data_IF_177526460620
#
_entry.id   IF_177526460620
#
_cell.length_a   1.000
_cell.length_b   1.000
_cell.length_c   1.000
_cell.angle_alpha   90.00
_cell.angle_beta   90.00
_cell.angle_gamma   90.00
#
_symmetry.space_group_name_H-M   'P 1'
#
loop_
_entity.id
_entity.type
_entity.pdbx_description
1 polymer ?
#
# COMPACT_ATOMS: atom_id res chain seq x y z
N UNK A 1 -17.34 20.03 13.23
CA UNK A 1 -18.42 19.88 12.64
C UNK A 1 -19.17 18.10 13.85
N UNK A 2 -20.17 17.95 13.32
CA UNK A 2 -20.79 17.10 15.05
C UNK A 2 -20.81 15.44 14.17
N UNK A 3 -19.79 14.65 14.48
CA UNK A 3 -19.43 13.54 13.80
C UNK A 3 -20.91 12.33 14.20
N UNK A 4 -21.58 12.16 13.46
CA UNK A 4 -22.60 11.42 13.79
C UNK A 4 -21.86 9.90 13.96
N UNK A 5 -21.52 9.03 14.66
CA UNK A 5 -21.13 7.67 14.61
C UNK A 5 -22.40 6.91 14.06
N UNK A 6 -22.62 6.86 12.89
CA UNK A 6 -23.72 5.68 12.52
C UNK A 6 -23.00 4.29 13.02
N UNK A 7 -23.41 3.63 13.86
CA UNK A 7 -23.16 2.11 13.87
C UNK A 7 -24.08 1.70 13.10
N UNK A 8 -23.62 0.95 12.00
CA UNK A 8 -24.23 -0.21 11.49
C UNK A 8 -24.50 -1.29 12.11
N UNK A 9 -25.18 -1.81 13.21
CA UNK A 9 -25.15 -2.85 13.41
C UNK A 9 -25.74 -3.69 12.30
N UNK A 10 -25.63 -4.52 11.46
CA UNK A 10 -26.34 -5.36 10.63
C UNK A 10 -26.63 -6.37 11.34
N UNK A 11 -27.42 -6.57 11.80
CA UNK A 11 -27.85 -7.60 12.57
C UNK A 11 -28.87 -8.50 12.14
N UNK A 12 -28.18 -9.47 11.15
CA UNK A 12 -28.94 -10.53 10.21
C UNK A 12 -29.26 -11.58 10.84
N UNK A 13 -30.65 -11.80 11.71
CA UNK A 13 -31.34 -13.02 11.88
C UNK A 13 -32.20 -13.46 11.22
N UNK A 14 -31.47 -14.54 10.56
CA UNK A 14 -32.68 -15.49 9.81
C UNK A 14 -32.83 -16.28 10.89
N UNK A 15 -34.08 -16.08 11.51
CA UNK A 15 -34.85 -17.10 12.55
C UNK A 15 -35.85 -18.13 10.74
N UNK A 16 -35.43 -19.33 10.47
CA UNK A 16 -35.96 -19.90 10.01
C UNK A 16 -36.57 -21.30 10.85
N UNK A 17 -38.14 -20.84 11.34
CA UNK A 17 -38.62 -21.63 12.72
C UNK A 17 -39.75 -22.00 11.11
N UNK A 18 -39.81 -23.04 10.83
CA UNK A 18 -40.29 -23.88 10.87
C UNK A 18 -40.90 -25.53 11.67
N UNK A 19 -42.52 -25.68 11.03
CA UNK A 19 -43.15 -26.37 12.66
C UNK A 19 -43.54 -27.78 11.96
N UNK A 20 -42.65 -29.11 12.57
CA UNK A 20 -43.11 -30.57 13.12
C UNK A 20 -43.63 -31.07 11.70
N UNK A 21 -43.11 -32.39 11.29
CA UNK A 21 -42.62 -33.97 12.13
C UNK A 21 -41.81 -34.59 11.06
N UNK A 22 -41.12 -34.90 11.93
CA UNK A 22 -40.08 -36.48 10.91
C UNK A 22 -38.71 -36.06 11.83
N UNK A 23 -38.25 -37.46 11.97
CA UNK A 23 -37.20 -37.53 12.60
C UNK A 23 -35.69 -37.97 11.80
N UNK A 24 -35.03 -36.80 11.93
CA UNK A 24 -33.59 -36.69 11.55
C UNK A 24 -32.97 -36.01 12.16
N UNK A 25 -32.33 -35.92 13.18
CA UNK A 25 -31.76 -35.58 14.18
C UNK A 25 -30.00 -35.05 13.68
N UNK A 26 -30.48 -34.11 12.69
CA UNK A 26 -28.97 -33.53 11.59
C UNK A 26 -28.78 -32.53 12.57
N UNK A 27 -28.12 -32.37 13.62
CA UNK A 27 -27.48 -30.75 14.59
C UNK A 27 -26.90 -30.53 13.60
N UNK A 28 -26.79 -29.94 12.42
CA UNK A 28 -26.05 -29.55 12.30
C UNK A 28 -25.79 -28.07 13.03
N UNK A 29 -24.52 -28.21 13.47
CA UNK A 29 -23.67 -26.96 14.50
C UNK A 29 -24.09 -26.02 14.04
N UNK A 30 -24.48 -24.52 14.38
CA UNK A 30 -24.59 -23.08 14.37
C UNK A 30 -23.66 -22.34 14.67
N UNK A 31 -23.35 -21.03 13.89
CA UNK A 31 -22.41 -20.53 14.73
C UNK A 31 -22.90 -18.29 14.00
N UNK A 32 -22.66 -17.51 14.64
CA UNK A 32 -22.38 -15.76 14.33
C UNK A 32 -21.78 -15.25 13.37
N UNK A 33 -21.44 -14.51 12.64
CA UNK A 33 -20.30 -13.80 12.03
C UNK A 33 -20.55 -12.50 12.21
N UNK A 34 -19.58 -11.71 12.99
CA UNK A 34 -19.48 -10.13 12.97
C UNK A 34 -18.35 -9.50 12.75
N UNK A 35 -18.96 -8.26 11.53
CA UNK A 35 -17.36 -7.69 10.91
C UNK A 35 -17.69 -6.49 12.09
N UNK A 36 -16.46 -6.20 12.46
CA UNK A 36 -15.79 -5.12 13.55
C UNK A 36 -14.64 -4.62 13.08
N UNK A 37 -14.15 -3.25 13.56
CA UNK A 37 -12.84 -2.71 13.22
C UNK A 37 -12.60 -2.51 11.94
N UNK A 38 -13.23 -2.04 11.14
CA UNK A 38 -13.56 -1.27 9.11
C UNK A 38 -12.80 -0.34 9.78
N UNK A 39 -11.51 -0.57 8.88
CA UNK A 39 -10.93 0.90 8.42
C UNK A 39 -10.64 1.00 7.20
N UNK A 40 -10.21 2.26 6.59
CA UNK A 40 -9.59 1.86 5.25
C UNK A 40 -8.85 1.06 4.38
N UNK A 41 -8.40 0.24 5.27
CA UNK A 41 -7.38 -0.79 5.04
C UNK A 41 -7.36 -2.25 5.83
N UNK A 42 -8.45 -2.62 7.21
CA UNK A 42 -8.39 -3.63 7.27
C UNK A 42 -9.85 -3.51 7.63
N UNK A 43 -10.23 -5.05 8.44
CA UNK A 43 -11.31 -5.62 8.75
C UNK A 43 -10.96 -6.85 9.78
N UNK A 44 -11.92 -6.19 11.15
CA UNK A 44 -11.81 -7.53 11.65
C UNK A 44 -13.37 -8.83 11.81
N UNK A 45 -12.94 -9.88 11.39
CA UNK A 45 -14.10 -11.02 11.35
C UNK A 45 -14.14 -11.63 12.92
N UNK A 46 -14.75 -11.61 13.28
CA UNK A 46 -15.41 -12.32 14.56
C UNK A 46 -16.24 -13.16 14.27
N UNK A 47 -16.10 -14.20 14.90
CA UNK A 47 -17.33 -15.54 15.28
C UNK A 47 -17.66 -16.24 16.73
N UNK A 48 -18.35 -16.43 16.50
CA UNK A 48 -19.31 -17.66 17.98
C UNK A 48 -18.51 -18.85 17.32
N UNK A 49 -18.23 -19.34 18.33
CA UNK A 49 -17.67 -20.49 18.83
C UNK A 49 -18.88 -21.64 18.49
N UNK A 50 -19.13 -22.51 17.76
CA UNK A 50 -20.13 -23.61 18.26
C UNK A 50 -20.02 -24.49 19.28
N UNK A 51 -20.87 -25.22 19.97
CA UNK A 51 -20.90 -26.05 20.75
C UNK A 51 -19.82 -27.45 20.15
N UNK A 52 -19.25 -27.77 20.81
CA UNK A 52 -18.58 -29.21 20.14
C UNK A 52 -16.80 -29.18 20.24
N UNK A 53 -16.28 -30.60 20.31
CA UNK A 53 -14.35 -30.53 20.24
C UNK A 53 -13.86 -30.84 19.53
N UNK A 54 -13.69 -29.93 18.69
CA UNK A 54 -12.64 -29.85 17.87
C UNK A 54 -13.27 -29.13 15.98
N UNK A 55 -13.83 -28.25 16.68
CA UNK A 55 -14.14 -27.28 15.11
C UNK A 55 -12.72 -26.55 14.71
N UNK A 56 -12.68 -26.52 13.26
CA UNK A 56 -11.68 -25.98 12.66
C UNK A 56 -12.31 -24.81 11.28
N UNK A 57 -11.75 -23.92 11.24
CA UNK A 57 -12.41 -22.96 10.39
C UNK A 57 -11.45 -22.71 9.02
N UNK A 58 -12.25 -22.66 7.86
CA UNK A 58 -11.46 -21.69 6.79
C UNK A 58 -12.05 -20.43 6.78
N UNK A 59 -11.14 -19.71 6.06
CA UNK A 59 -11.58 -18.05 6.17
C UNK A 59 -11.59 -17.97 4.61
N UNK A 60 -12.48 -17.14 3.94
CA UNK A 60 -12.59 -16.66 2.53
C UNK A 60 -12.49 -15.41 2.84
N UNK A 61 -12.30 -14.56 1.39
CA UNK A 61 -12.45 -13.16 0.91
C UNK A 61 -12.50 -12.97 -0.76
N UNK A 62 -13.64 -12.36 -0.56
CA UNK A 62 -13.66 -12.49 -2.34
C UNK A 62 -13.85 -13.89 -3.19
N UNK A 63 -14.12 -14.93 -2.28
CA UNK A 63 -14.27 -16.10 -2.91
C UNK A 63 -13.22 -17.22 -3.23
N UNK A 64 -11.78 -16.47 -2.63
CA UNK A 64 -9.97 -16.39 -1.92
C UNK A 64 -10.00 -17.38 -1.00
N UNK A 65 -9.44 -18.56 -0.85
CA UNK A 65 -9.57 -19.24 0.86
C UNK A 65 -7.88 -18.80 1.08
N UNK A 66 -7.69 -17.75 2.05
CA UNK A 66 -7.10 -17.11 3.05
C UNK A 66 -6.35 -17.69 4.00
N UNK A 67 -6.95 -18.56 4.92
CA UNK A 67 -7.11 -19.77 6.24
C UNK A 67 -7.14 -20.81 6.00
N UNK A 68 -7.04 -21.78 6.22
CA UNK A 68 -7.56 -23.66 6.44
C UNK A 68 -7.06 -23.85 7.65
N UNK A 69 -7.90 -24.98 8.47
CA UNK A 69 -7.88 -25.90 9.70
C UNK A 69 -7.63 -24.50 11.26
N UNK A 70 -8.22 -23.17 10.82
CA UNK A 70 -7.58 -22.29 11.67
C UNK A 70 -8.44 -22.33 12.95
N UNK A 71 -7.90 -22.15 13.95
CA UNK A 71 -8.80 -22.81 15.34
C UNK A 71 -8.83 -21.61 16.30
N UNK A 72 -8.56 -20.18 15.38
CA UNK A 72 -9.34 -19.14 16.63
C UNK A 72 -10.60 -18.85 15.63
N UNK A 73 -11.45 -17.57 16.52
CA UNK A 73 -12.70 -17.42 15.88
C UNK A 73 -12.49 -15.90 15.92
N UNK A 74 -11.46 -15.54 15.51
CA UNK A 74 -11.08 -13.88 14.83
C UNK A 74 -10.34 -13.98 13.41
N UNK A 75 -10.65 -13.22 12.49
CA UNK A 75 -9.29 -12.98 11.57
C UNK A 75 -9.42 -11.53 11.55
N UNK A 76 -8.25 -10.92 11.53
CA UNK A 76 -7.83 -9.63 10.66
C UNK A 76 -7.65 -9.46 9.11
N UNK A 77 -8.56 -9.08 8.52
CA UNK A 77 -7.63 -8.97 6.84
C UNK A 77 -6.91 -7.24 7.02
N UNK A 78 -5.77 -7.48 6.50
CA UNK A 78 -5.00 -5.85 6.47
C UNK A 78 -4.94 -5.96 5.26
N UNK A 79 -4.37 -4.77 4.79
CA UNK A 79 -4.07 -4.46 3.25
C UNK A 79 -5.05 -4.53 1.83
N UNK A 80 -6.18 -4.44 2.58
CA UNK A 80 -7.55 -3.94 1.92
C UNK A 80 -7.22 -2.52 1.41
N UNK A 81 -8.30 -2.74 -0.39
CA UNK A 81 -8.74 -1.53 -0.64
C UNK A 81 -9.27 -0.34 -0.10
N UNK A 82 -8.77 1.08 0.15
CA UNK A 82 -10.07 1.32 0.79
C UNK A 82 -11.71 2.01 -0.03
N UNK A 83 -12.55 2.46 0.21
CA UNK A 83 -14.14 2.16 -0.47
C UNK A 83 -14.16 1.31 -1.23
N UNK A 84 -13.95 0.17 -0.96
CA UNK A 84 -14.21 -1.21 -1.29
C UNK A 84 -14.96 -2.02 -1.02
N UNK A 85 -16.24 -2.77 -1.21
CA UNK A 85 -16.90 -3.61 -1.07
C UNK A 85 -16.09 -4.84 -0.99
N UNK A 86 -16.11 -6.06 0.56
CA UNK A 86 -15.62 -6.96 0.42
C UNK A 86 -16.46 -7.96 0.44
N UNK A 87 -16.79 -9.20 0.58
CA UNK A 87 -17.66 -10.25 0.33
C UNK A 87 -16.67 -11.38 1.03
N UNK A 88 -17.48 -12.28 1.91
CA UNK A 88 -16.59 -13.11 2.50
C UNK A 88 -17.35 -14.31 3.34
N UNK A 89 -16.68 -15.47 3.62
CA UNK A 89 -17.57 -16.44 4.86
C UNK A 89 -16.58 -17.38 5.37
N UNK A 90 -16.71 -17.75 6.33
CA UNK A 90 -16.24 -18.47 7.61
C UNK A 90 -16.68 -19.96 7.26
N UNK A 91 -16.21 -20.73 7.34
CA UNK A 91 -16.62 -22.15 6.92
C UNK A 91 -15.99 -23.10 8.18
N UNK A 92 -17.04 -22.88 9.36
CA UNK A 92 -16.61 -24.26 10.68
C UNK A 92 -17.02 -25.86 9.93
N UNK A 93 -16.06 -26.28 10.22
CA UNK A 93 -16.00 -28.16 10.34
C UNK A 93 -15.92 -28.75 11.69
N UNK A 94 -16.74 -29.84 11.78
CA UNK A 94 -15.86 -31.00 12.82
C UNK A 94 -15.49 -32.23 12.31
N UNK A 95 -15.03 -32.06 11.38
CA UNK A 95 -14.78 -33.33 10.23
C UNK A 95 -15.69 -34.28 9.78
N UNK A 96 -16.83 -34.27 10.10
CA UNK A 96 -17.76 -34.59 9.62
C UNK A 96 -18.98 -33.71 8.78
N UNK A 97 -18.85 -32.87 9.93
CA UNK A 97 -20.14 -31.68 9.13
C UNK A 97 -19.78 -30.29 8.88
N UNK A 98 -20.27 -29.72 7.92
CA UNK A 98 -19.57 -27.99 7.86
C UNK A 98 -20.91 -27.51 7.60
N UNK A 99 -20.64 -26.07 8.36
CA UNK A 99 -21.40 -24.79 8.39
C UNK A 99 -20.76 -23.58 7.73
N UNK A 100 -21.32 -22.79 6.85
CA UNK A 100 -20.81 -21.39 6.34
C UNK A 100 -21.83 -20.35 6.85
N UNK A 101 -21.37 -19.62 7.35
CA UNK A 101 -21.99 -18.27 7.29
C UNK A 101 -21.05 -16.94 6.34
N UNK A 102 -21.88 -16.34 5.65
CA UNK A 102 -21.65 -15.34 4.84
C UNK A 102 -21.27 -13.48 5.59
N UNK A 103 -20.17 -13.21 5.37
CA UNK A 103 -19.89 -11.49 5.74
C UNK A 103 -20.23 -10.91 4.23
N UNK A 104 -20.08 -9.26 4.52
CA UNK A 104 -19.52 -8.20 3.95
C UNK A 104 -19.65 -6.96 4.80
N UNK A 105 -18.39 -6.65 4.41
CA UNK A 105 -18.38 -5.04 4.69
C UNK A 105 -18.26 -4.15 3.71
N UNK A 106 -17.90 -3.08 3.94
CA UNK A 106 -17.21 -1.74 2.96
C UNK A 106 -15.81 -1.28 3.96
N UNK A 107 -14.58 -1.36 2.93
CA UNK A 107 -13.85 -0.57 3.39
C UNK A 107 -14.50 1.13 3.89
N UNK A 108 -13.60 1.78 4.78
CA UNK A 108 -13.84 3.19 5.09
C UNK A 108 -13.11 4.21 3.99
N UNK A 109 -13.46 5.52 3.68
CA UNK A 109 -13.09 6.10 2.84
C UNK A 109 -11.46 6.52 3.31
N UNK A 110 -10.51 6.66 2.31
CA UNK A 110 -8.78 6.33 2.52
C UNK A 110 -8.45 7.88 3.42
N UNK A 111 -8.08 7.22 4.86
CA UNK A 111 -6.92 7.86 5.39
C UNK A 111 -6.01 7.83 5.48
N UNK A 112 -5.39 8.30 4.80
CA UNK A 112 -3.61 8.80 4.39
C UNK A 112 -3.01 9.02 5.62
N UNK A 113 -1.85 7.77 6.12
CA UNK A 113 -1.34 7.84 7.49
C UNK A 113 -0.35 8.74 7.05
N UNK A 114 -0.16 10.41 7.35
CA UNK A 114 0.51 11.17 6.92
C UNK A 114 1.74 11.26 8.12
N UNK A 115 2.83 11.73 7.57
CA UNK A 115 3.78 12.28 8.36
C UNK A 115 3.98 13.57 8.30
N UNK A 116 3.33 14.43 9.66
CA UNK A 116 3.15 15.71 9.29
C UNK A 116 4.45 16.84 9.32
N UNK A 117 5.55 16.05 9.34
CA UNK A 117 6.82 16.84 9.51
C UNK A 117 8.02 16.50 8.17
N UNK A 118 8.97 16.95 8.15
CA UNK A 118 9.75 16.74 7.10
C UNK A 118 10.42 15.42 7.83
N UNK A 119 10.91 14.29 6.84
CA UNK A 119 11.30 13.55 6.68
C UNK A 119 13.02 13.49 6.73
N UNK A 120 14.07 12.77 7.49
CA UNK A 120 15.22 13.24 7.19
C UNK A 120 16.17 11.60 7.73
N UNK A 121 16.25 10.93 6.31
CA UNK A 121 16.99 9.71 6.38
C UNK A 121 18.45 9.42 6.31
N UNK A 122 19.07 9.66 7.60
CA UNK A 122 20.34 9.49 7.45
C UNK A 122 21.29 8.11 7.34
N UNK A 123 20.55 7.64 7.49
CA UNK A 123 21.24 5.39 7.32
C UNK A 123 20.55 5.11 7.16
N UNK A 124 20.68 3.00 6.84
CA UNK A 124 19.54 2.82 6.82
C UNK A 124 18.71 2.02 8.22
N UNK A 125 18.73 2.49 9.05
CA UNK A 125 18.18 2.33 10.32
C UNK A 125 17.10 3.22 10.14
N UNK A 126 17.31 4.32 10.41
CA UNK A 126 16.14 5.57 9.69
C UNK A 126 15.94 5.06 8.65
N UNK A 127 15.92 4.70 7.52
CA UNK A 127 14.92 4.33 6.10
C UNK A 127 14.57 2.96 7.08
N UNK A 128 14.79 2.18 7.64
CA UNK A 128 13.88 0.45 8.35
C UNK A 128 12.57 1.25 9.24
N UNK A 129 13.04 1.81 10.23
CA UNK A 129 12.42 2.75 11.16
C UNK A 129 11.10 3.62 10.73
N UNK A 130 11.76 4.24 9.45
CA UNK A 130 10.56 5.22 9.05
C UNK A 130 9.51 4.58 8.29
N UNK A 131 9.77 3.67 8.05
CA UNK A 131 9.60 2.29 7.08
C UNK A 131 7.95 1.49 7.41
N UNK A 132 8.66 1.40 8.98
CA UNK A 132 7.90 0.20 10.17
C UNK A 132 6.94 0.69 9.89
N UNK A 133 5.80 2.54 10.22
CA UNK A 133 5.00 2.92 10.45
C UNK A 133 4.04 3.13 9.42
N UNK A 134 4.44 2.72 8.25
CA UNK A 134 3.55 2.49 7.09
C UNK A 134 2.60 4.12 6.43
N UNK A 135 3.46 4.83 6.76
CA UNK A 135 3.19 6.46 6.63
C UNK A 135 2.97 6.77 4.99
N UNK A 136 2.10 7.23 4.11
CA UNK A 136 1.42 6.98 3.15
C UNK A 136 2.06 8.33 2.34
N UNK A 137 1.92 9.46 3.49
CA UNK A 137 1.87 10.61 2.81
C UNK A 137 2.91 10.98 3.64
N UNK A 138 4.05 12.37 3.16
CA UNK A 138 4.91 13.13 4.00
C UNK A 138 4.24 14.81 4.09
N UNK A 139 4.24 15.50 4.66
CA UNK A 139 3.82 16.58 4.91
C UNK A 139 4.97 17.40 4.53
N UNK A 140 6.10 17.27 4.49
CA UNK A 140 7.05 18.20 3.83
C UNK A 140 7.77 17.58 3.05
N UNK A 141 9.62 18.08 3.22
CA UNK A 141 10.25 17.61 2.40
C UNK A 141 10.95 16.08 2.87
N UNK A 142 11.23 14.87 2.22
CA UNK A 142 11.59 13.73 2.49
C UNK A 142 13.21 14.02 1.87
N UNK A 143 14.63 13.79 2.83
CA UNK A 143 15.33 13.63 2.36
C UNK A 143 16.50 12.28 3.06
N UNK A 144 16.93 11.93 2.21
CA UNK A 144 17.57 10.28 2.14
C UNK A 144 19.28 10.70 1.52
N UNK A 145 20.28 10.32 2.37
CA UNK A 145 21.17 10.96 2.31
C UNK A 145 21.87 9.94 3.40
N UNK A 146 22.92 9.19 2.63
CA UNK A 146 24.16 8.51 3.42
C UNK A 146 24.74 7.19 3.06
N UNK A 147 26.22 7.23 3.09
CA UNK A 147 26.49 5.94 2.17
C UNK A 147 26.39 4.75 2.53
N UNK A 148 25.79 4.62 3.36
CA UNK A 148 25.24 3.41 3.81
C UNK A 148 23.89 2.60 3.44
N UNK A 149 23.08 3.72 2.99
CA UNK A 149 21.83 3.45 2.64
C UNK A 149 21.93 2.67 1.45
N UNK A 150 21.35 1.73 1.25
CA UNK A 150 21.26 0.62 0.44
C UNK A 150 20.38 -0.34 -0.20
N UNK A 151 18.81 0.23 0.76
CA UNK A 151 17.57 -0.76 0.79
C UNK A 151 16.83 0.71 0.76
N UNK A 152 15.85 0.56 0.01
CA UNK A 152 14.79 1.55 0.25
C UNK A 152 13.57 0.86 0.01
N UNK A 153 13.30 -0.29 -0.13
CA UNK A 153 12.03 -1.31 0.27
C UNK A 153 11.32 -0.97 1.90
N UNK A 154 11.44 -0.41 2.33
CA UNK A 154 10.95 -0.21 3.58
C UNK A 154 9.79 1.11 3.35
N UNK A 155 10.37 2.26 1.99
CA UNK A 155 9.31 3.02 2.22
C UNK A 155 7.99 2.68 1.30
N UNK A 156 7.97 1.26 1.16
CA UNK A 156 6.40 1.33 -0.10
C UNK A 156 5.36 1.17 0.19
N UNK A 157 5.21 1.92 1.47
CA UNK A 157 3.91 2.32 1.22
C UNK A 157 3.63 3.82 0.90
N UNK A 158 5.06 4.65 0.66
CA UNK A 158 4.78 5.76 0.53
C UNK A 158 4.04 6.12 -0.98
N UNK A 159 3.28 7.14 -0.91
CA UNK A 159 2.48 7.29 -2.03
C UNK A 159 2.61 9.03 -2.88
N UNK A 160 3.21 9.79 -1.56
CA UNK A 160 3.00 11.44 -1.54
C UNK A 160 3.96 11.75 -0.54
N UNK A 161 4.81 12.79 -1.19
CA UNK A 161 4.94 13.67 -1.14
C UNK A 161 5.19 15.19 -1.72
N UNK A 162 4.68 16.12 -0.46
CA UNK A 162 4.17 17.67 -0.56
C UNK A 162 4.74 18.68 -1.03
N UNK A 163 6.48 18.18 -0.31
CA UNK A 163 7.71 18.95 -0.62
C UNK A 163 8.80 18.60 -1.64
N UNK A 164 9.86 18.72 -1.56
CA UNK A 164 10.96 18.06 -2.49
C UNK A 164 11.34 16.94 -1.91
N UNK A 165 11.67 15.62 -3.03
CA UNK A 165 12.59 14.64 -2.72
C UNK A 165 14.33 15.00 -2.69
N UNK A 166 15.16 14.91 -1.66
CA UNK A 166 16.21 14.46 -2.08
C UNK A 166 16.82 13.26 -1.81
N UNK A 167 17.18 13.09 -3.26
CA UNK A 167 17.80 11.41 -2.70
C UNK A 167 19.25 11.43 -3.05
N UNK A 168 20.79 11.68 -2.31
CA UNK A 168 22.04 11.80 -2.33
C UNK A 168 23.09 10.95 -1.26
N UNK A 169 24.31 10.78 -2.31
CA UNK A 169 25.27 10.12 -1.51
C UNK A 169 24.82 8.53 -0.71
N UNK A 170 24.00 8.17 -0.97
CA UNK A 170 23.90 6.56 -1.13
C UNK A 170 24.49 5.44 -2.11
N UNK A 171 24.00 4.44 -1.20
CA UNK A 171 24.65 2.88 -2.44
C UNK A 171 23.40 2.14 -3.14
N UNK A 172 22.36 3.07 -3.02
CA UNK A 172 21.40 2.01 -4.01
C UNK A 172 21.15 1.77 -5.75
N UNK A 173 21.02 1.04 -5.73
CA UNK A 173 21.01 0.18 -7.59
C UNK A 173 20.05 0.90 -8.02
N UNK A 174 18.50 0.84 -7.24
CA UNK A 174 17.41 0.96 -7.49
C UNK A 174 16.59 2.45 -6.94
N UNK A 175 15.27 2.46 -7.06
CA UNK A 175 14.68 2.79 -6.25
C UNK A 175 13.70 2.23 -5.68
N UNK A 176 14.00 0.77 -5.67
CA UNK A 176 12.86 -0.18 -4.99
C UNK A 176 12.49 -0.09 -4.10
N UNK A 177 11.22 0.17 -3.56
CA UNK A 177 10.62 0.71 -2.57
C UNK A 177 9.95 2.04 -2.59
N UNK A 178 10.07 2.93 -3.78
CA UNK A 178 9.01 3.85 -4.59
C UNK A 178 7.99 3.31 -5.17
N UNK A 179 7.78 1.97 -5.65
CA UNK A 179 6.83 1.58 -6.21
C UNK A 179 5.48 2.38 -6.54
N UNK A 180 4.93 2.86 -5.43
CA UNK A 180 3.87 3.49 -5.06
C UNK A 180 3.74 4.94 -4.87
N UNK A 181 4.63 5.48 -5.64
CA UNK A 181 4.78 7.41 -5.40
C UNK A 181 4.67 7.80 -6.67
N UNK A 182 3.62 8.19 -6.36
CA UNK A 182 2.68 9.12 -6.85
C UNK A 182 2.46 10.33 -7.26
N UNK A 183 3.63 11.32 -6.49
CA UNK A 183 3.35 12.63 -6.48
C UNK A 183 4.17 13.33 -5.64
N UNK A 184 5.09 14.21 -6.01
CA UNK A 184 5.97 14.94 -5.51
C UNK A 184 5.62 16.44 -5.77
N UNK A 185 5.13 17.35 -4.96
CA UNK A 185 4.89 18.68 -4.51
C UNK A 185 5.74 19.80 -5.07
N UNK A 186 6.99 19.71 -4.71
CA UNK A 186 7.98 20.36 -5.10
C UNK A 186 8.68 19.87 -6.13
N UNK A 187 10.09 19.96 -5.80
CA UNK A 187 11.53 19.37 -6.40
C UNK A 187 11.92 17.79 -6.25
N UNK A 188 12.20 17.28 -7.16
CA UNK A 188 12.52 16.04 -7.28
C UNK A 188 14.55 15.79 -7.72
N UNK A 189 15.31 15.78 -6.61
CA UNK A 189 16.56 16.10 -6.99
C UNK A 189 17.44 14.73 -6.48
N UNK A 190 18.22 14.36 -7.39
CA UNK A 190 18.65 12.78 -6.96
C UNK A 190 19.77 13.41 -7.76
N UNK A 191 21.23 13.21 -6.80
CA UNK A 191 22.92 13.54 -7.17
C UNK A 191 23.34 12.97 -5.92
N UNK A 192 24.93 12.88 -6.63
CA UNK A 192 25.79 11.72 -6.23
C UNK A 192 25.63 10.18 -5.42
N UNK A 193 24.80 10.00 -6.43
CA UNK A 193 24.60 8.04 -5.81
C UNK A 193 25.45 7.55 -7.10
N UNK A 194 26.94 6.94 -6.94
CA UNK A 194 27.54 6.22 -7.77
C UNK A 194 26.76 4.97 -8.37
N UNK A 195 26.05 4.01 -7.67
CA UNK A 195 25.23 2.82 -7.83
C UNK A 195 24.19 3.01 -8.73
N UNK A 196 23.50 3.82 -8.69
CA UNK A 196 21.83 3.99 -9.47
C UNK A 196 21.95 3.95 -10.93
N UNK A 197 20.95 2.60 -10.96
CA UNK A 197 21.13 1.83 -12.68
C UNK A 197 20.35 2.80 -13.19
N UNK A 198 18.88 2.95 -12.56
CA UNK A 198 17.81 2.98 -13.63
C UNK A 198 16.84 3.96 -12.14
N UNK A 199 15.77 4.27 -12.89
CA UNK A 199 14.11 4.66 -11.97
C UNK A 199 13.32 4.00 -12.12
N UNK A 200 13.03 2.34 -12.56
CA UNK A 200 12.18 1.58 -12.89
C UNK A 200 10.78 1.83 -12.01
N UNK A 201 11.33 1.72 -10.71
CA UNK A 201 10.15 1.93 -9.56
C UNK A 201 9.17 2.48 -9.73
N UNK A 202 9.39 4.06 -10.05
CA UNK A 202 9.05 5.27 -10.30
C UNK A 202 8.06 5.13 -11.45
N UNK A 203 7.41 4.26 -11.68
CA UNK A 203 6.62 3.96 -12.93
C UNK A 203 4.72 4.51 -12.76
N UNK A 204 4.53 4.72 -11.24
CA UNK A 204 3.09 5.42 -10.95
C UNK A 204 3.30 6.84 -10.93
N UNK A 205 4.20 7.58 -10.77
CA UNK A 205 4.50 9.41 -10.44
C UNK A 205 3.97 9.65 -11.71
N UNK A 206 3.29 10.84 -11.33
CA UNK A 206 1.94 11.19 -12.56
C UNK A 206 2.47 13.19 -12.44
N UNK A 207 3.31 13.53 -11.37
CA UNK A 207 3.18 14.44 -10.89
C UNK A 207 4.38 14.70 -10.21
N UNK A 208 5.31 15.91 -10.70
CA UNK A 208 6.44 16.67 -10.19
C UNK A 208 6.12 18.02 -10.13
N UNK A 209 6.27 18.51 -8.98
CA UNK A 209 5.74 20.48 -8.91
C UNK A 209 6.42 21.16 -9.79
N UNK A 210 7.95 21.10 -9.44
CA UNK A 210 8.88 21.87 -9.98
C UNK A 210 9.92 21.39 -10.78
N UNK A 211 11.07 21.80 -10.50
CA UNK A 211 12.67 20.82 -11.17
C UNK A 211 13.06 19.66 -10.73
N UNK A 212 13.59 19.16 -12.00
CA UNK A 212 13.78 17.62 -11.84
C UNK A 212 15.32 17.67 -12.14
N UNK A 213 16.06 17.12 -11.00
CA UNK A 213 17.48 17.62 -11.21
C UNK A 213 18.65 16.23 -10.59
N UNK A 214 18.98 16.00 -11.55
CA UNK A 214 19.95 14.81 -12.13
C UNK A 214 21.76 15.32 -11.94
N UNK A 215 22.09 15.03 -10.78
CA UNK A 215 23.75 15.54 -10.75
C UNK A 215 24.45 14.20 -10.42
N UNK A 216 25.70 13.88 -10.91
CA UNK A 216 26.64 12.52 -10.75
C UNK A 216 26.12 12.01 -10.37
N UNK A 217 25.23 11.39 -11.17
CA UNK A 217 24.38 9.80 -11.17
C UNK A 217 25.40 8.74 -12.01
N UNK A 218 26.95 8.14 -12.21
CA UNK A 218 27.42 7.95 -13.16
C UNK A 218 27.09 6.82 -13.99
N UNK A 219 26.73 5.70 -13.40
CA UNK A 219 26.12 4.63 -13.89
C UNK A 219 24.45 4.89 -14.63
N UNK A 220 24.11 5.65 -14.15
CA UNK A 220 22.53 6.35 -14.71
C UNK A 220 22.09 5.18 -15.78
N UNK A 221 21.47 5.10 -16.33
CA UNK A 221 21.64 4.22 -17.61
C UNK A 221 19.94 5.04 -18.71
N UNK A 222 19.18 4.92 -17.58
CA UNK A 222 17.61 5.74 -17.86
C UNK A 222 17.06 6.29 -17.23
N UNK A 223 16.07 6.85 -17.43
CA UNK A 223 14.80 7.86 -16.59
C UNK A 223 13.32 7.24 -16.89
N UNK A 224 13.15 5.81 -17.52
CA UNK A 224 11.67 5.38 -18.17
C UNK A 224 10.79 4.97 -16.82
N UNK A 225 10.86 4.74 -15.83
CA UNK A 225 10.32 5.12 -14.36
C UNK A 225 9.90 6.61 -14.53
N UNK A 226 10.16 7.55 -15.45
CA UNK A 226 8.91 9.16 -15.33
C UNK A 226 8.79 9.44 -16.33
N UNK A 227 7.88 8.08 -17.60
CA UNK A 227 7.38 7.91 -18.80
C UNK A 227 6.08 8.49 -18.88
N UNK A 228 5.20 8.37 -17.31
CA UNK A 228 3.92 8.79 -16.72
C UNK A 228 4.14 9.98 -16.35
N UNK A 229 5.31 10.98 -15.89
CA UNK A 229 5.19 12.03 -15.36
C UNK A 229 4.67 13.12 -16.51
N UNK A 230 3.08 13.25 -16.41
CA UNK A 230 2.42 14.47 -17.23
C UNK A 230 2.45 15.86 -16.88
N UNK A 231 2.48 16.08 -15.83
CA UNK A 231 2.50 17.44 -15.05
C UNK A 231 3.68 17.79 -15.16
N UNK A 232 4.64 18.57 -15.64
CA UNK A 232 5.98 19.44 -15.34
C UNK A 232 6.36 20.20 -15.50
N UNK A 233 6.50 21.30 -14.58
CA UNK A 233 6.45 23.03 -14.70
C UNK A 233 7.81 23.23 -14.78
N UNK A 234 8.46 23.06 -14.08
CA UNK A 234 10.59 23.51 -13.89
C UNK A 234 11.44 22.99 -15.15
N UNK A 235 12.36 23.05 -14.69
CA UNK A 235 13.85 22.98 -15.34
C UNK A 235 14.13 21.47 -15.10
N UNK A 236 14.60 20.58 -16.48
CA UNK A 236 14.49 19.04 -16.98
C UNK A 236 16.83 19.10 -16.18
N UNK A 237 17.07 18.96 -15.27
CA UNK A 237 18.92 19.46 -15.54
C UNK A 237 19.52 17.52 -15.37
N UNK A 238 20.47 17.65 -16.10
CA UNK A 238 20.96 16.12 -16.49
C UNK A 238 22.65 16.35 -16.42
N UNK A 239 22.86 15.99 -15.54
CA UNK A 239 24.70 16.39 -15.52
C UNK A 239 25.46 14.98 -14.88
N UNK A 240 26.47 14.72 -15.41
CA UNK A 240 27.39 13.46 -14.79
C UNK A 240 26.45 11.42 -14.71
N UNK A 241 25.64 11.48 -15.97
CA UNK A 241 25.14 10.31 -16.14
C UNK A 241 25.61 9.22 -17.62
N UNK A 242 25.29 8.32 -17.16
CA UNK A 242 25.11 7.29 -18.52
C UNK A 242 24.62 7.59 -19.39
N UNK A 243 23.50 8.52 -19.56
CA UNK A 243 22.11 8.51 -20.60
C UNK A 243 22.64 10.04 -21.47
N UNK A 244 22.82 9.07 -22.85
CA UNK A 244 22.97 9.91 -23.82
C UNK A 244 21.81 9.88 -25.01
N UNK A 245 21.02 9.45 -24.34
CA UNK A 245 19.46 10.32 -25.44
C UNK A 245 17.94 10.19 -24.48
N UNK A 246 17.23 10.91 -24.72
CA UNK A 246 16.25 11.16 -23.52
C UNK A 246 14.79 10.65 -24.67
N UNK A 247 15.12 9.49 -25.24
CA UNK A 247 14.16 9.40 -26.71
C UNK A 247 13.00 8.90 -25.96
N UNK A 248 12.89 8.20 -24.87
CA UNK A 248 11.46 7.98 -23.90
C UNK A 248 10.68 9.14 -23.67
N UNK A 249 11.55 10.28 -23.46
CA UNK A 249 10.22 12.17 -22.84
C UNK A 249 9.81 12.18 -24.07
N UNK A 250 10.02 11.55 -25.26
CA UNK A 250 9.74 12.51 -26.46
C UNK A 250 8.30 12.65 -26.97
N UNK A 251 7.37 12.13 -26.37
CA UNK A 251 6.17 11.71 -27.50
C UNK A 251 4.71 12.28 -26.83
N UNK A 252 4.94 12.64 -25.50
CA UNK A 252 3.44 13.47 -24.82
C UNK A 252 3.93 14.88 -23.43
N UNK A 253 4.04 15.70 -24.08
CA UNK A 253 4.18 16.68 -23.29
C UNK A 253 5.34 17.36 -21.90
N UNK A 254 5.64 18.32 -21.98
CA UNK A 254 6.03 19.13 -20.90
C UNK A 254 7.25 19.44 -20.29
N UNK A 255 8.42 18.91 -20.87
CA UNK A 255 9.77 19.30 -20.51
C UNK A 255 10.25 20.55 -21.26
N UNK A 256 9.82 21.65 -20.63
CA UNK A 256 10.22 23.02 -20.88
C UNK A 256 11.33 23.16 -20.16
N UNK A 257 12.38 23.52 -20.77
CA UNK A 257 13.80 24.04 -20.64
C UNK A 257 15.16 22.55 -19.83
N UNK A 258 15.03 21.92 -21.15
CA UNK A 258 16.02 20.44 -20.92
C UNK A 258 17.13 21.16 -20.46
N UNK A 259 18.50 20.74 -20.21
CA UNK A 259 19.54 21.06 -19.97
C UNK A 259 20.38 19.72 -19.50
N UNK A 260 21.27 19.12 -20.70
CA UNK A 260 22.09 17.87 -20.17
C UNK A 260 23.44 18.18 -20.31
N UNK A 261 24.26 18.52 -19.10
CA UNK A 261 25.78 18.45 -19.17
C UNK A 261 26.21 17.23 -19.59
N UNK A 262 27.46 17.72 -20.43
CA UNK A 262 28.18 16.54 -21.09
C UNK A 262 29.00 16.04 -20.16
N UNK A 263 29.31 15.09 -19.93
CA UNK A 263 30.78 14.71 -18.66
C UNK A 263 31.80 14.89 -19.52
#
# INVERSE_FOLDING_TARGET
MKYKLLIYTFLVTMLVGCSKDGSDDNTSFTFQVEVQNVTDRAATVIWTRPEGSNITYQVYLNDELIESSYRQNTYTFTGLLSETSYSGKITATNGSETTTVGFAFNTEDYVPNIYESGAYLNNQQAVNEFGSHHYNEIRYNLIITGPEIYDLTPLNDLKKVHGTIEIEHTIVQTFEGLDNLEFIGEDFDIHYNPNLVDLNSLQKLTHIGNDLIFYSNPILENVNGLSNVSLFTGAFQLEGSKIESLNILNDATQLKNIYIGLN
#
